data_IF_120929679958
#
_entry.id   IF_120929679958
#
_cell.length_a   1.000
_cell.length_b   1.000
_cell.length_c   1.000
_cell.angle_alpha   90.00
_cell.angle_beta   90.00
_cell.angle_gamma   90.00
#
_symmetry.space_group_name_H-M   'P 1'
#
loop_
_entity.id
_entity.type
_entity.pdbx_description
1 polymer ?
#
# COMPACT_ATOMS: atom_id res chain seq x y z
N UNK A 1 12.29 -12.13 -9.38
CA UNK A 1 12.94 -11.96 -11.03
C UNK A 1 13.36 -12.47 -11.89
N UNK A 2 14.62 -13.39 -11.68
CA UNK A 2 15.54 -14.32 -12.42
C UNK A 2 14.71 -15.39 -13.13
N UNK A 3 13.63 -15.34 -13.00
CA UNK A 3 12.91 -16.55 -13.92
C UNK A 3 11.90 -15.87 -15.19
N UNK A 4 11.68 -14.38 -15.05
CA UNK A 4 10.91 -13.84 -15.89
C UNK A 4 11.34 -12.09 -16.57
N UNK A 5 12.17 -12.24 -17.42
CA UNK A 5 12.93 -10.98 -17.24
C UNK A 5 11.83 -9.65 -17.93
N UNK A 6 10.98 -10.24 -18.80
CA UNK A 6 9.57 -9.02 -19.43
C UNK A 6 8.96 -8.46 -18.39
N UNK A 7 9.23 -9.37 -16.99
CA UNK A 7 8.32 -8.66 -15.45
C UNK A 7 9.30 -7.68 -14.91
N UNK A 8 10.82 -7.60 -15.27
CA UNK A 8 11.72 -6.73 -14.94
C UNK A 8 10.99 -5.20 -14.51
N UNK A 9 11.24 -4.25 -13.90
CA UNK A 9 10.41 -2.91 -14.03
C UNK A 9 8.52 -2.96 -13.63
N UNK A 10 7.91 -4.37 -13.85
CA UNK A 10 6.34 -4.43 -13.36
C UNK A 10 6.49 -3.89 -11.89
N UNK A 11 4.88 -3.09 -11.48
CA UNK A 11 4.47 -2.61 -10.88
C UNK A 11 3.22 -2.64 -10.36
N UNK A 12 2.90 -2.56 -9.36
CA UNK A 12 1.55 -2.90 -9.17
C UNK A 12 1.21 -1.40 -8.06
N UNK A 13 -0.23 -1.29 -7.74
CA UNK A 13 -0.69 -0.53 -6.47
C UNK A 13 -1.09 -1.41 -5.54
N UNK A 14 -1.47 -0.81 -4.29
CA UNK A 14 -1.93 -1.95 -3.34
C UNK A 14 -2.89 -1.31 -2.62
N UNK A 15 -4.37 -1.08 -2.35
CA UNK A 15 -5.39 -0.71 -1.61
C UNK A 15 -5.97 -1.88 -0.86
N UNK A 16 -5.50 -1.81 0.55
CA UNK A 16 -6.42 -3.11 1.51
C UNK A 16 -7.29 -2.44 2.45
N UNK A 17 -8.59 -2.30 2.33
CA UNK A 17 -9.05 -1.84 3.57
C UNK A 17 -9.47 -3.24 4.26
N UNK A 18 -9.28 -2.95 6.01
CA UNK A 18 -9.66 -4.31 6.32
C UNK A 18 -10.72 -3.32 7.84
N UNK A 19 -11.67 -3.98 7.61
CA UNK A 19 -12.88 -3.78 8.62
C UNK A 19 -12.67 -4.87 9.63
N UNK A 20 -12.78 -4.57 10.74
CA UNK A 20 -13.18 -4.96 11.82
C UNK A 20 -14.06 -4.53 13.03
N UNK A 21 -15.09 -5.00 12.95
CA UNK A 21 -16.77 -4.18 13.48
C UNK A 21 -16.40 -2.86 12.76
N UNK A 22 -16.50 -1.46 13.16
CA UNK A 22 -16.49 -0.57 13.20
C UNK A 22 -15.27 0.15 13.07
N UNK A 23 -14.48 -0.37 13.18
CA UNK A 23 -12.71 -0.31 13.09
C UNK A 23 -12.19 -0.18 11.74
N UNK A 24 -11.62 0.62 10.98
CA UNK A 24 -11.18 0.92 9.32
C UNK A 24 -9.71 1.07 9.54
N UNK A 25 -8.84 -0.54 9.23
CA UNK A 25 -7.36 -0.39 9.12
C UNK A 25 -7.36 -0.23 7.13
N UNK A 26 -6.27 0.22 7.02
CA UNK A 26 -5.69 0.02 5.47
C UNK A 26 -4.45 -0.48 5.22
N UNK A 27 -4.23 -0.85 4.52
CA UNK A 27 -2.49 -0.50 3.69
C UNK A 27 -2.63 -0.09 2.37
N UNK A 28 -1.98 0.75 1.94
CA UNK A 28 -1.99 1.18 0.45
C UNK A 28 -0.68 2.10 0.31
N UNK A 29 -0.15 1.67 -1.16
CA UNK A 29 0.41 1.82 -2.17
C UNK A 29 0.53 2.15 -3.62
N UNK A 30 1.05 3.72 -3.22
CA UNK A 30 0.46 4.07 -5.05
C UNK A 30 -0.28 5.11 -4.73
N UNK A 31 -1.11 5.35 -5.70
CA UNK A 31 -2.65 6.56 -6.16
C UNK A 31 -3.80 6.08 -5.58
N UNK A 32 -4.29 4.80 -6.24
CA UNK A 32 -5.80 4.04 -5.76
C UNK A 32 -6.07 4.48 -4.40
N UNK A 33 -7.46 5.13 -4.74
CA UNK A 33 -8.02 6.28 -3.20
C UNK A 33 -8.68 5.22 -2.55
N UNK A 34 -8.51 5.45 -1.30
CA UNK A 34 -9.79 4.87 -0.65
C UNK A 34 -10.65 5.87 -0.19
N UNK A 35 -11.46 6.21 -0.41
CA UNK A 35 -12.54 7.51 -0.36
C UNK A 35 -13.42 6.90 0.69
N UNK A 36 -13.98 7.80 1.99
CA UNK A 36 -14.74 8.19 3.19
C UNK A 36 -15.95 9.29 2.98
N UNK A 37 -16.91 8.29 2.34
CA UNK A 37 -18.48 9.64 2.59
C UNK A 37 -18.75 9.44 3.77
N UNK A 38 -18.91 10.77 4.65
CA UNK A 38 -19.69 11.13 5.74
C UNK A 38 -20.60 12.21 5.29
N UNK A 39 -21.64 12.44 5.94
CA UNK A 39 -22.53 13.83 6.46
C UNK A 39 -22.47 14.58 5.17
N UNK A 40 -22.61 14.15 3.79
CA UNK A 40 -22.53 14.40 2.57
C UNK A 40 -21.51 15.00 2.02
N UNK A 41 -20.13 14.53 2.67
CA UNK A 41 -18.94 14.92 2.54
C UNK A 41 -18.20 14.08 2.20
N UNK A 42 -17.11 14.09 0.66
CA UNK A 42 -15.99 13.05 0.36
C UNK A 42 -14.96 13.49 1.04
N UNK A 43 -14.43 12.52 1.20
CA UNK A 43 -12.71 12.83 1.44
C UNK A 43 -12.17 11.34 1.39
N UNK A 44 -10.79 11.84 1.24
CA UNK A 44 -10.07 10.43 0.76
C UNK A 44 -8.96 10.27 2.25
N UNK A 45 -8.70 8.88 2.49
CA UNK A 45 -8.75 8.66 3.42
C UNK A 45 -7.05 8.24 3.96
N UNK A 46 -7.12 7.71 2.49
CA UNK A 46 -5.42 6.99 2.35
C UNK A 46 -4.37 8.32 2.04
N UNK A 47 -3.05 8.30 2.00
CA UNK A 47 -1.79 8.82 1.65
C UNK A 47 -1.73 8.26 -0.13
N UNK A 48 -1.94 9.64 -1.05
CA UNK A 48 -1.80 9.47 -2.76
C UNK A 48 -0.28 9.43 -2.73
N UNK A 49 0.29 8.27 -3.37
CA UNK A 49 1.67 8.11 -3.66
C UNK A 49 2.02 8.37 -5.18
N UNK A 50 1.26 9.30 -5.95
CA UNK A 50 1.77 10.13 -7.18
C UNK A 50 2.61 11.23 -7.23
N UNK A 51 2.98 11.90 -7.85
CA UNK A 51 3.27 13.63 -7.86
C UNK A 51 2.10 14.48 -7.94
N UNK A 52 0.55 14.00 -7.88
CA UNK A 52 -0.62 15.13 -7.91
C UNK A 52 0.25 16.09 -6.24
N UNK A 53 0.28 15.29 -5.26
CA UNK A 53 0.15 16.22 -4.29
C UNK A 53 1.56 17.27 -3.85
N UNK A 54 2.51 16.75 -4.35
CA UNK A 54 4.04 17.71 -4.84
C UNK A 54 3.20 18.49 -5.68
N UNK A 55 2.71 18.47 -6.69
CA UNK A 55 2.54 19.18 -7.95
C UNK A 55 1.26 20.30 -7.14
N UNK A 56 0.57 19.51 -6.56
CA UNK A 56 -0.32 20.65 -6.01
C UNK A 56 0.07 21.81 -4.74
N UNK A 57 1.02 21.01 -3.85
CA UNK A 57 2.12 21.80 -3.21
C UNK A 57 2.62 22.88 -3.52
N UNK A 58 3.49 23.11 -5.32
CA UNK A 58 3.74 23.64 -5.68
C UNK A 58 2.68 24.87 -6.24
N UNK A 59 1.92 25.10 -6.69
CA UNK A 59 0.59 25.70 -6.41
C UNK A 59 0.39 26.20 -5.43
N UNK A 60 0.03 25.32 -4.01
CA UNK A 60 -0.25 26.09 -3.09
C UNK A 60 1.13 27.42 -2.39
N UNK A 61 2.10 26.93 -3.10
CA UNK A 61 3.16 27.87 -2.74
C UNK A 61 3.47 28.81 -3.69
N UNK A 62 2.77 28.86 -4.98
CA UNK A 62 2.95 29.92 -6.21
C UNK A 62 3.42 29.77 -6.78
N UNK A 63 4.51 28.57 -7.35
CA UNK A 63 5.62 27.94 -7.90
C UNK A 63 4.91 27.54 -9.14
N UNK A 64 3.34 27.52 -8.89
CA UNK A 64 3.31 26.70 -10.62
C UNK A 64 1.74 27.19 -10.51
N UNK A 65 1.52 27.72 -12.01
CA UNK A 65 -0.08 28.11 -12.59
C UNK A 65 -1.09 26.62 -12.01
N UNK A 66 -2.50 26.89 -10.88
CA UNK A 66 -3.23 25.79 -11.25
C UNK A 66 -3.81 25.63 -12.55
N UNK A 67 -3.79 25.91 -13.85
CA UNK A 67 -4.55 25.86 -14.65
C UNK A 67 -3.17 24.92 -15.68
N UNK A 68 -2.11 24.89 -15.13
CA UNK A 68 -0.94 23.72 -15.60
C UNK A 68 -1.21 22.78 -15.03
N UNK A 69 -0.91 23.07 -13.61
CA UNK A 69 -0.98 21.47 -12.40
C UNK A 69 -2.16 20.44 -12.80
N UNK A 70 -3.07 21.07 -13.24
CA UNK A 70 -4.53 20.31 -13.53
C UNK A 70 -4.00 19.09 -14.33
N UNK A 71 -3.36 19.32 -15.70
CA UNK A 71 -2.87 18.99 -16.91
C UNK A 71 -0.79 18.76 -16.99
N UNK A 72 -0.39 18.35 -15.59
CA UNK A 72 0.94 18.18 -15.60
C UNK A 72 1.19 17.11 -16.48
N UNK A 73 2.27 17.17 -17.12
CA UNK A 73 2.65 15.74 -17.34
C UNK A 73 3.30 14.46 -17.03
N UNK A 74 3.91 14.39 -15.39
CA UNK A 74 3.62 14.13 -14.51
C UNK A 74 3.07 13.92 -13.21
N UNK A 75 1.68 14.21 -13.75
CA UNK A 75 0.84 14.54 -12.34
C UNK A 75 0.29 13.40 -11.61
N UNK A 76 0.06 11.87 -12.92
CA UNK A 76 0.03 10.68 -12.39
C UNK A 76 1.25 9.14 -12.23
N UNK A 77 2.34 10.08 -12.42
CA UNK A 77 3.62 9.82 -11.69
C UNK A 77 3.72 9.03 -10.88
N UNK A 78 4.03 7.73 -10.59
CA UNK A 78 3.72 7.04 -8.93
C UNK A 78 5.25 7.28 -8.59
N UNK A 79 4.79 7.87 -7.46
CA UNK A 79 6.38 7.46 -6.73
C UNK A 79 6.49 6.64 -5.50
N UNK A 80 5.40 5.86 -5.38
CA UNK A 80 5.37 4.14 -4.56
C UNK A 80 5.08 3.25 -4.92
N UNK A 81 4.98 2.57 -5.36
CA UNK A 81 4.71 1.30 -6.01
C UNK A 81 5.33 -0.46 -5.40
N UNK A 82 4.33 -1.25 -5.47
CA UNK A 82 4.81 -2.19 -5.07
C UNK A 82 5.39 -3.25 -6.58
N UNK A 83 6.56 -3.32 -6.15
CA UNK A 83 7.76 -3.90 -6.88
C UNK A 83 8.26 -4.50 -6.49
N UNK A 84 9.35 -5.85 -6.54
CA UNK A 84 9.56 -6.91 -6.02
C UNK A 84 10.71 -6.51 -5.42
N UNK A 85 11.17 -5.49 -4.78
CA UNK A 85 12.04 -5.10 -4.40
C UNK A 85 11.89 -4.06 -2.98
N UNK A 86 12.53 -3.20 -2.33
CA UNK A 86 12.11 -2.54 -1.33
C UNK A 86 11.29 -1.51 -1.97
N UNK A 87 10.18 -1.27 -1.03
CA UNK A 87 8.92 -0.12 -1.44
C UNK A 87 9.54 1.17 -0.50
N UNK A 88 9.51 2.36 -1.26
CA UNK A 88 9.82 3.21 -0.62
C UNK A 88 9.03 3.91 0.46
N UNK A 89 7.80 3.71 0.57
CA UNK A 89 6.65 4.90 0.93
C UNK A 89 5.49 3.42 1.18
N UNK A 90 4.94 3.36 2.48
CA UNK A 90 3.70 2.39 2.34
C UNK A 90 3.05 3.23 3.36
N UNK A 91 1.33 3.35 3.17
CA UNK A 91 0.76 4.13 4.44
C UNK A 91 0.02 3.19 4.84
N UNK A 92 -0.16 2.97 6.41
CA UNK A 92 -0.54 2.13 7.12
C UNK A 92 -0.73 3.02 8.74
N UNK A 93 -1.74 3.25 8.68
CA UNK A 93 -2.02 4.13 9.60
C UNK A 93 -1.92 3.16 11.24
N UNK A 94 -1.31 3.56 12.67
CA UNK A 94 -0.62 3.22 13.70
C UNK A 94 -2.68 2.94 14.49
N UNK A 95 -3.57 3.70 14.12
CA UNK A 95 -4.94 4.07 14.81
C UNK A 95 -5.60 3.67 13.42
N UNK A 96 -6.74 2.57 14.49
CA UNK A 96 -7.99 2.95 13.33
C UNK A 96 -8.44 4.08 12.87
N UNK A 97 -9.28 3.89 11.71
CA UNK A 97 -10.20 5.07 11.61
C UNK A 97 -11.93 4.37 11.88
N UNK A 98 -12.58 5.13 13.28
CA UNK A 98 -13.97 4.88 13.76
C UNK A 98 -14.84 5.48 12.18
N UNK A 99 -15.42 4.34 11.97
CA UNK A 99 -16.85 4.16 11.05
C UNK A 99 -18.16 4.09 11.85
N UNK A 100 -18.79 4.60 11.24
CA UNK A 100 -20.41 5.50 12.02
C UNK A 100 -21.33 4.58 10.84
N UNK A 101 -22.56 4.30 11.45
CA UNK A 101 -23.79 4.37 10.55
C UNK A 101 -23.69 5.14 9.53
N UNK A 102 -24.29 4.93 8.11
CA UNK A 102 -24.76 5.32 7.18
C UNK A 102 -23.45 6.13 6.46
N UNK A 103 -22.27 5.30 7.26
CA UNK A 103 -21.16 5.97 6.72
C UNK A 103 -20.49 5.05 4.80
N UNK A 104 -20.23 5.37 4.16
CA UNK A 104 -20.00 4.90 2.48
C UNK A 104 -18.57 4.93 2.63
N UNK A 105 -17.66 3.46 2.35
CA UNK A 105 -15.82 3.66 1.90
C UNK A 105 -16.14 2.95 0.95
N UNK A 106 -15.40 3.75 -0.24
CA UNK A 106 -15.17 3.27 -1.77
C UNK A 106 -13.63 3.19 -1.63
N UNK A 107 -13.24 1.99 -1.54
CA UNK A 107 -11.85 1.62 -2.48
C UNK A 107 -11.86 1.35 -3.82
N UNK A 108 -11.06 2.14 -4.56
CA UNK A 108 -10.64 2.18 -6.07
C UNK A 108 -9.26 2.12 -6.72
N UNK A 109 -9.91 1.56 -8.11
CA UNK A 109 -8.31 2.00 -8.95
C UNK A 109 -8.60 3.55 -8.89
N UNK A 110 -7.51 3.98 -9.65
CA UNK A 110 -7.31 5.21 -10.13
C UNK A 110 -8.33 5.59 -11.36
N UNK A 111 -8.86 4.76 -11.79
CA UNK A 111 -9.90 4.66 -13.24
C UNK A 111 -11.22 5.17 -12.56
N UNK A 112 -11.55 5.16 -11.50
CA UNK A 112 -12.85 5.95 -10.55
C UNK A 112 -12.63 7.74 -10.88
N UNK A 113 -11.11 8.23 -10.92
CA UNK A 113 -10.79 9.13 -10.43
C UNK A 113 -11.07 10.13 -11.88
N UNK A 114 -11.27 9.76 -12.87
CA UNK A 114 -11.84 10.50 -14.13
C UNK A 114 -12.90 11.30 -13.99
N UNK A 115 -13.59 10.17 -13.33
CA UNK A 115 -15.22 11.50 -12.55
C UNK A 115 -14.57 12.35 -11.38
N UNK A 116 -14.88 13.81 -11.32
CA UNK A 116 -14.85 14.44 -10.52
C UNK A 116 -14.81 14.23 -8.99
N UNK A 117 -14.26 14.55 -8.05
CA UNK A 117 -14.96 13.88 -6.67
C UNK A 117 -16.30 14.49 -6.44
N UNK A 118 -16.67 16.15 -7.12
CA UNK A 118 -17.72 16.10 -6.78
C UNK A 118 -19.14 15.52 -7.75
N UNK A 119 -18.70 14.62 -8.50
CA UNK A 119 -19.52 13.75 -9.03
C UNK A 119 -20.21 12.66 -8.43
N UNK A 120 -18.63 12.18 -7.71
CA UNK A 120 -18.89 11.01 -6.91
C UNK A 120 -19.64 10.99 -5.72
N UNK A 121 -19.11 12.54 -5.18
CA UNK A 121 -20.38 12.33 -3.67
C UNK A 121 -21.54 13.05 -4.14
N UNK A 122 -21.71 13.89 -5.31
CA UNK A 122 -23.05 14.03 -6.08
C UNK A 122 -23.95 12.55 -5.65
N UNK A 123 -23.14 11.36 -6.65
CA UNK A 123 -23.62 10.43 -6.78
C UNK A 123 -24.37 9.63 -5.32
N UNK A 124 -23.17 9.59 -4.46
CA UNK A 124 -22.97 8.86 -3.01
C UNK A 124 -24.28 9.54 -1.88
N UNK A 125 -24.54 11.00 -2.11
CA UNK A 125 -25.64 11.90 -1.51
C UNK A 125 -26.81 11.13 -1.78
N UNK A 126 -27.32 10.96 -3.30
CA UNK A 126 -28.28 11.09 -3.88
C UNK A 126 -29.28 9.20 -3.63
N UNK A 127 -28.02 8.34 -3.63
CA UNK A 127 -28.14 7.13 -3.40
C UNK A 127 -28.01 6.60 -1.97
N UNK A 128 -27.64 7.65 -1.08
CA UNK A 128 -27.12 6.63 0.38
C UNK A 128 -28.40 6.52 0.80
N UNK A 129 -29.37 5.82 0.76
CA UNK A 129 -30.11 5.28 1.31
C UNK A 129 -30.64 3.45 0.46
N UNK A 130 -29.27 3.76 -0.52
CA UNK A 130 -30.03 2.44 -1.38
C UNK A 130 -28.82 1.45 -0.81
N UNK A 131 -28.89 0.12 -1.78
CA UNK A 131 -28.30 -0.81 -1.83
C UNK A 131 -26.70 -0.57 -2.27
N UNK A 132 -25.77 -1.28 -1.68
CA UNK A 132 -24.25 -0.52 -1.62
C UNK A 132 -24.01 -0.84 -3.35
N UNK A 133 -24.93 -2.01 -4.02
CA UNK A 133 -24.90 -2.29 -5.23
C UNK A 133 -25.27 -1.82 -5.78
N UNK A 134 -26.20 -0.84 -5.83
CA UNK A 134 -27.29 0.58 -6.74
C UNK A 134 -25.76 1.30 -6.72
N UNK A 135 -25.57 1.66 -5.50
CA UNK A 135 -24.63 3.03 -5.45
C UNK A 135 -23.46 2.41 -6.51
N UNK A 136 -22.77 1.12 -6.60
CA UNK A 136 -21.68 0.65 -7.48
C UNK A 136 -22.28 1.01 -8.79
N UNK A 137 -23.59 0.68 -9.08
CA UNK A 137 -23.89 0.66 -10.44
C UNK A 137 -23.95 1.98 -11.03
N UNK A 138 -24.54 2.80 -10.03
CA UNK A 138 -24.75 4.19 -10.52
C UNK A 138 -23.71 4.83 -10.69
N UNK A 139 -22.49 4.46 -9.79
CA UNK A 139 -20.69 5.41 -10.21
C UNK A 139 -20.56 4.73 -11.27
N UNK A 140 -20.58 3.30 -11.53
CA UNK A 140 -20.03 2.88 -12.96
C UNK A 140 -20.63 3.39 -14.20
N UNK A 141 -22.02 3.90 -14.22
CA UNK A 141 -23.02 4.51 -15.09
C UNK A 141 -22.89 5.87 -15.60
N UNK A 142 -22.08 6.86 -14.24
CA UNK A 142 -22.06 8.25 -14.29
C UNK A 142 -20.69 8.08 -14.98
N UNK A 143 -19.69 7.48 -14.93
CA UNK A 143 -18.47 6.83 -15.74
C UNK A 143 -18.61 6.86 -17.05
N UNK A 144 -19.51 5.70 -16.79
CA UNK A 144 -19.50 5.69 -18.29
C UNK A 144 -20.18 6.70 -19.83
N UNK A 145 -21.08 7.61 -18.73
CA UNK A 145 -21.39 8.64 -19.59
C UNK A 145 -20.56 9.51 -19.65
N UNK A 146 -19.60 9.85 -19.31
CA UNK A 146 -18.52 10.58 -19.97
C UNK A 146 -17.84 10.15 -21.21
N UNK A 147 -17.79 8.95 -21.35
CA UNK A 147 -17.55 8.27 -22.50
C UNK A 147 -16.19 8.98 -23.34
N UNK A 148 -15.05 9.07 -22.24
CA UNK A 148 -13.62 9.50 -22.02
C UNK A 148 -12.80 8.29 -22.78
N UNK A 149 -12.15 8.75 -24.16
CA UNK A 149 -11.72 7.92 -25.04
C UNK A 149 -10.26 7.79 -23.80
N UNK A 150 -9.84 8.26 -23.28
CA UNK A 150 -8.47 7.93 -22.70
C UNK A 150 -8.63 7.53 -20.64
N UNK A 151 -10.06 7.02 -20.93
CA UNK A 151 -10.03 6.22 -19.46
C UNK A 151 -9.77 4.80 -19.60
N UNK A 152 -9.13 4.78 -18.33
CA UNK A 152 -8.43 3.51 -17.97
C UNK A 152 -9.29 2.69 -17.49
N UNK A 153 -8.35 0.84 -16.89
CA UNK A 153 -9.33 0.19 -16.24
C UNK A 153 -9.99 0.52 -14.46
N UNK A 154 -11.34 0.15 -14.56
CA UNK A 154 -12.41 0.41 -13.53
C UNK A 154 -12.18 -0.71 -12.71
N UNK A 155 -11.47 -0.46 -11.09
CA UNK A 155 -12.17 -1.27 -10.00
C UNK A 155 -12.17 -0.74 -8.63
N UNK A 156 -13.27 -1.37 -8.63
CA UNK A 156 -14.18 -0.57 -7.11
C UNK A 156 -14.37 -1.36 -6.32
N UNK A 157 -14.95 -0.75 -5.04
CA UNK A 157 -15.89 -1.78 -4.16
C UNK A 157 -16.50 -0.50 -3.50
N UNK A 158 -17.76 -0.80 -3.01
CA UNK A 158 -18.49 -0.04 -2.26
C UNK A 158 -18.58 -1.01 -1.14
N UNK A 159 -18.24 -0.03 0.09
CA UNK A 159 -18.78 -0.72 1.72
C UNK A 159 -19.90 -0.12 2.35
N UNK A 160 -20.88 -0.35 2.57
CA UNK A 160 -21.83 0.68 3.37
C UNK A 160 -21.99 0.28 4.38
N UNK A 161 -21.60 1.19 5.37
CA UNK A 161 -21.66 0.55 7.58
C UNK A 161 -22.95 1.01 7.69
N UNK A 162 -23.47 -0.05 8.39
CA UNK A 162 -25.20 0.12 8.66
C UNK A 162 -24.90 -0.29 10.39
N UNK A 163 -25.89 0.09 10.96
CA UNK A 163 -26.32 -0.07 12.47
C UNK A 163 -25.76 -1.10 13.06
N UNK A 164 -25.72 -2.64 12.37
CA UNK A 164 -25.84 -3.86 12.95
C UNK A 164 -24.06 -3.98 12.65
N UNK A 165 -23.28 -3.36 11.72
CA UNK A 165 -21.84 -3.16 11.25
C UNK A 165 -20.92 -2.75 13.08
N UNK A 166 -22.16 -1.82 13.23
CA UNK A 166 -21.23 -0.29 14.49
C UNK A 166 -21.63 -1.15 15.69
N UNK A 167 -22.44 -2.40 15.72
CA UNK A 167 -22.47 -2.76 17.48
C UNK A 167 -21.30 -3.79 17.12
N UNK A 168 -20.54 -3.40 18.71
CA UNK A 168 -19.71 -4.74 18.87
C UNK A 168 -20.11 -6.37 18.82
N UNK A 169 -20.03 -6.76 18.24
CA UNK A 169 -20.45 -8.61 18.18
C UNK A 169 -20.38 -9.24 19.71
N UNK A 170 -21.32 -9.30 20.10
CA UNK A 170 -21.05 -10.24 21.08
C UNK A 170 -20.51 -11.45 20.93
N UNK A 171 -19.67 -11.71 22.18
CA UNK A 171 -18.65 -12.90 22.02
C UNK A 171 -19.96 -14.28 21.78
N UNK A 172 -19.71 -15.02 20.58
CA UNK A 172 -20.73 -16.24 20.62
C UNK A 172 -19.53 -17.13 21.20
N UNK A 173 -20.30 -18.04 22.39
CA UNK A 173 -19.49 -19.00 23.32
C UNK A 173 -18.63 -19.91 22.27
N UNK A 174 -17.49 -19.93 22.22
CA UNK A 174 -16.87 -21.21 21.96
C UNK A 174 -17.71 -22.40 21.49
N UNK A 175 -18.32 -22.54 19.85
CA UNK A 175 -18.98 -23.61 20.10
C UNK A 175 -17.88 -24.79 20.37
N UNK A 176 -18.03 -25.36 21.21
CA UNK A 176 -17.08 -26.90 21.89
C UNK A 176 -17.11 -27.74 19.99
N UNK A 177 -16.03 -27.65 19.65
CA UNK A 177 -15.57 -28.78 18.51
C UNK A 177 -16.62 -30.10 18.97
N UNK A 178 -17.86 -30.08 18.20
CA UNK A 178 -18.64 -30.95 18.09
C UNK A 178 -17.51 -32.85 17.60
N UNK A 179 -16.71 -33.19 18.05
CA UNK A 179 -15.61 -34.19 17.42
C UNK A 179 -15.72 -35.24 18.93
N UNK A 180 -16.18 -35.86 19.03
CA UNK A 180 -15.84 -37.36 19.93
C UNK A 180 -15.27 -37.86 18.96
N UNK A 181 -13.95 -38.17 19.79
CA UNK A 181 -12.60 -39.11 19.05
C UNK A 181 -13.15 -40.72 19.69
N UNK A 182 -13.41 -40.88 18.22
CA UNK A 182 -13.63 -41.90 18.54
C UNK A 182 -12.53 -43.00 19.35
N UNK A 183 -12.48 -43.08 20.38
CA UNK A 183 -11.63 -44.53 20.95
C UNK A 183 -11.67 -46.11 20.46
N UNK A 184 -10.40 -45.94 19.47
CA UNK A 184 -10.14 -47.12 19.08
C UNK A 184 -8.60 -47.54 19.63
N UNK A 185 -8.33 -48.69 19.82
CA UNK A 185 -7.27 -48.90 20.87
C UNK A 185 -5.85 -48.57 19.61
N UNK A 186 -5.02 -48.29 20.98
CA UNK A 186 -3.24 -48.35 20.55
C UNK A 186 -2.83 -49.40 20.42
N UNK A 187 -2.65 -50.22 19.20
CA UNK A 187 -1.98 -51.49 19.32
C UNK A 187 -0.53 -50.71 19.58
N UNK A 188 0.52 -51.12 20.68
CA UNK A 188 1.44 -50.50 20.51
C UNK A 188 2.34 -52.12 19.95
N UNK A 189 2.95 -51.93 18.71
CA UNK A 189 3.59 -52.57 17.87
C UNK A 189 4.99 -52.67 18.83
N UNK A 190 5.18 -53.75 19.83
CA UNK A 190 6.57 -54.17 20.21
C UNK A 190 8.13 -53.88 18.73
N UNK A 191 8.90 -53.11 19.02
CA UNK A 191 10.54 -53.81 18.20
C UNK A 191 10.40 -53.98 17.06
N UNK A 192 10.85 -53.43 15.97
CA UNK A 192 11.59 -54.24 15.36
C UNK A 192 12.87 -55.03 15.62
N UNK A 193 13.53 -55.76 15.75
CA UNK A 193 14.81 -56.57 16.22
C UNK A 193 15.79 -55.75 14.68
N UNK A 194 16.61 -55.00 15.53
CA UNK A 194 17.72 -54.72 14.77
C UNK A 194 18.69 -55.86 14.73
N UNK A 195 18.85 -56.79 13.66
CA UNK A 195 20.17 -57.43 13.54
C UNK A 195 21.51 -56.99 13.42
N UNK A 196 22.42 -56.87 13.88
CA UNK A 196 23.92 -56.51 13.70
C UNK A 196 24.38 -56.94 12.37
N UNK A 197 24.88 -55.99 11.29
CA UNK A 197 25.62 -56.30 10.33
C UNK A 197 26.51 -56.68 10.54
N UNK A 198 27.51 -57.42 10.25
CA UNK A 198 29.07 -57.76 10.64
C UNK A 198 29.83 -56.72 9.71
N UNK A 199 30.54 -56.00 10.85
CA UNK A 199 31.96 -55.28 10.30
C UNK A 199 32.21 -55.03 9.33
N UNK A 200 32.36 -53.02 9.18
CA UNK A 200 33.43 -52.87 8.78
C UNK A 200 34.06 -51.47 9.52
N UNK A 201 34.97 -51.25 9.43
CA UNK A 201 35.25 -50.80 11.17
C UNK A 201 35.83 -48.49 10.46
N UNK A 202 35.61 -47.91 11.76
CA UNK A 202 36.26 -46.59 11.77
C UNK A 202 36.79 -45.74 10.80
N UNK A 203 36.13 -44.69 10.88
CA UNK A 203 36.97 -43.15 11.17
C UNK A 203 35.49 -42.42 11.01
N UNK A 204 35.72 -41.11 12.18
CA UNK A 204 34.49 -40.45 12.39
C UNK A 204 35.84 -38.82 12.21
N UNK A 205 35.74 -38.41 11.09
CA UNK A 205 36.29 -36.91 11.24
C UNK A 205 35.51 -35.85 11.53
N UNK A 206 35.88 -34.89 12.67
CA UNK A 206 35.60 -33.49 12.44
C UNK A 206 34.60 -32.88 13.29
N UNK A 207 35.24 -32.54 14.67
CA UNK A 207 34.92 -31.74 15.47
C UNK A 207 34.35 -30.21 15.08
N UNK A 208 33.06 -29.87 15.77
CA UNK A 208 32.75 -28.40 15.64
C UNK A 208 33.17 -27.25 15.68
N UNK A 209 34.02 -26.76 15.07
CA UNK A 209 34.90 -25.51 15.68
C UNK A 209 33.93 -24.26 15.88
N UNK A 210 33.59 -23.53 16.77
CA UNK A 210 32.89 -22.43 17.56
C UNK A 210 33.98 -21.39 17.01
N UNK A 211 32.80 -20.70 16.65
CA UNK A 211 33.78 -19.71 16.09
C UNK A 211 34.51 -18.72 17.09
N UNK A 212 35.63 -17.74 17.16
CA UNK A 212 36.19 -17.06 18.46
C UNK A 212 34.94 -15.86 17.88
N UNK A 213 35.26 -15.01 19.53
CA UNK A 213 34.42 -13.82 19.83
C UNK A 213 35.31 -12.43 18.70
N UNK A 214 34.53 -11.41 18.50
CA UNK A 214 34.53 -10.37 18.19
C UNK A 214 35.26 -9.60 19.32
N UNK A 215 36.05 -8.41 18.83
CA UNK A 215 36.95 -7.52 19.80
C UNK A 215 36.11 -6.19 19.32
N UNK A 216 35.77 -5.74 20.77
CA UNK A 216 35.03 -4.53 21.14
C UNK A 216 35.64 -3.30 20.79
N UNK A 217 34.76 -1.71 20.32
CA UNK A 217 35.46 -1.04 19.61
C UNK A 217 36.94 -0.16 20.24
N UNK A 218 38.24 0.15 19.52
CA UNK A 218 38.89 1.21 19.61
C UNK A 218 38.69 2.56 19.33
N UNK A 219 38.75 3.44 20.04
CA UNK A 219 38.10 4.80 20.28
C UNK A 219 39.65 5.81 19.32
N UNK A 220 39.00 6.07 18.18
CA UNK A 220 39.91 7.29 17.78
C UNK A 220 39.67 8.24 17.23
N UNK A 221 40.08 9.26 17.89
CA UNK A 221 39.91 10.80 18.16
C UNK A 221 39.50 11.63 16.72
N UNK A 222 38.81 12.81 17.60
CA UNK A 222 38.19 13.29 15.79
C UNK A 222 39.64 14.56 16.28
N UNK A 223 39.66 14.91 15.35
CA UNK A 223 40.78 16.33 14.97
C UNK A 223 40.06 17.76 14.79
N UNK A 224 40.19 18.91 15.32
CA UNK A 224 39.24 20.06 15.04
C UNK A 224 39.25 20.30 13.69
N UNK A 225 38.69 21.01 13.58
CA UNK A 225 38.85 22.31 12.07
C UNK A 225 39.41 23.27 12.29
N UNK A 226 39.79 24.17 11.34
CA UNK A 226 39.53 25.50 11.40
C UNK A 226 38.72 26.20 11.03
N UNK A 227 38.72 27.55 11.72
CA UNK A 227 37.47 28.64 11.13
C UNK A 227 37.97 29.04 9.90
N UNK A 228 36.43 30.08 9.70
CA UNK A 228 36.63 31.59 8.91
C UNK A 228 38.07 31.95 7.80
N UNK A 229 37.36 31.89 6.65
CA UNK A 229 37.32 33.33 6.01
C UNK A 229 36.20 33.72 5.12
N UNK A 230 35.82 34.83 5.30
CA UNK A 230 34.64 35.49 4.47
C UNK A 230 35.46 36.55 3.45
N UNK A 231 34.74 36.33 2.23
CA UNK A 231 34.91 36.85 1.35
C UNK A 231 33.81 37.06 0.17
N UNK A 232 33.17 38.28 -0.10
CA UNK A 232 31.86 38.62 -0.75
C UNK A 232 32.62 38.68 -2.11
N UNK A 233 31.77 38.43 -3.31
CA UNK A 233 31.63 38.89 -4.36
C UNK A 233 30.40 38.39 -4.96
N UNK A 234 29.52 40.08 -5.23
CA UNK A 234 28.22 39.74 -6.17
C UNK A 234 28.65 39.25 -7.30
N UNK A 235 27.69 37.86 -8.12
CA UNK A 235 27.60 37.87 -9.22
C UNK A 235 25.62 37.19 -9.22
N UNK A 236 25.54 37.81 -10.18
CA UNK A 236 24.01 37.45 -10.98
C UNK A 236 23.80 36.26 -12.01
N UNK A 237 22.36 35.72 -11.51
CA UNK A 237 22.14 34.16 -11.77
C UNK A 237 22.27 34.12 -13.66
N UNK A 238 22.91 33.72 -14.40
CA UNK A 238 22.61 33.75 -15.89
C UNK A 238 21.70 32.25 -15.65
N UNK A 239 20.40 32.46 -16.72
CA UNK A 239 19.27 31.18 -16.84
C UNK A 239 20.22 29.87 -17.50
N UNK A 240 20.76 29.25 -16.83
CA UNK A 240 21.19 27.74 -17.33
C UNK A 240 20.01 26.84 -17.67
N UNK A 241 19.78 27.30 -19.12
CA UNK A 241 18.59 26.57 -19.52
C UNK A 241 18.95 24.84 -19.32
N UNK A 242 17.86 24.54 -18.75
CA UNK A 242 17.40 22.45 -18.26
C UNK A 242 17.04 22.42 -19.73
N UNK A 243 17.77 21.39 -20.31
CA UNK A 243 17.55 20.73 -21.46
C UNK A 243 16.85 19.15 -21.09
N UNK A 244 15.78 18.67 -21.27
CA UNK A 244 15.51 17.72 -20.60
C UNK A 244 16.02 16.46 -21.53
N UNK A 245 16.34 15.79 -20.47
CA UNK A 245 16.78 14.29 -21.27
C UNK A 245 15.96 13.27 -21.40
N UNK A 246 15.48 12.83 -22.31
CA UNK A 246 14.90 12.32 -23.42
C UNK A 246 15.38 11.03 -23.04
N UNK A 247 15.11 9.89 -22.18
CA UNK A 247 15.43 8.49 -22.00
C UNK A 247 14.89 8.18 -23.43
N UNK A 248 15.99 7.13 -23.98
CA UNK A 248 15.48 6.61 -25.42
C UNK A 248 14.64 5.34 -25.11
N UNK A 249 13.48 5.26 -26.04
CA UNK A 249 13.00 3.77 -25.86
C UNK A 249 13.51 2.91 -26.58
N UNK A 250 14.37 2.29 -26.22
CA UNK A 250 14.92 0.80 -26.62
C UNK A 250 13.79 0.20 -27.46
N UNK A 251 13.69 -0.40 -28.35
CA UNK A 251 13.01 -1.37 -29.33
C UNK A 251 13.85 -2.17 -29.51
#
# INVERSE_FOLDING_TARGET
>A
TDNHPETEGMGATLVVPALVENRLWWISIGDSPLFLFRNGKLSQLNEDHSMAPQIDFMVQAGLLDPEIAINHPDRNCLVSVLMGSKIAKVDCPAKPYLLQAGDIVVCSSDGLQFMSNATIEKVLTKYRKTRSTEIAERLLEELNRLADPDQDNISFTVIKVNNASVRPRQSRPARQPAVARPRGLTMVVPEPLILPLPGIASELPGTWQTEPPVPDPAVVETPKGPSLVETGAEDTPERGTVVPRRFAALG
#
